data_IF_368393796369
#
_entry.id   IF_368393796369
#
_cell.length_a   1.000
_cell.length_b   1.000
_cell.length_c   1.000
_cell.angle_alpha   90.00
_cell.angle_beta   90.00
_cell.angle_gamma   90.00
#
_symmetry.space_group_name_H-M   'P 1'
#
loop_
_entity.id
_entity.type
_entity.pdbx_description
1 polymer ?
#
# COMPACT_ATOMS: atom_id res chain seq x y z
N UNK A 1 22.52 -37.63 6.85
CA UNK A 1 21.62 -36.72 7.81
C UNK A 1 21.76 -35.31 6.87
N UNK A 2 20.41 -35.21 6.89
CA UNK A 2 19.72 -34.22 6.22
C UNK A 2 19.97 -32.41 6.73
N UNK A 3 20.47 -31.43 5.55
CA UNK A 3 20.60 -30.33 6.24
C UNK A 3 19.06 -29.08 5.91
N UNK A 4 19.13 -29.51 7.24
CA UNK A 4 17.61 -28.07 7.20
C UNK A 4 18.04 -26.65 6.32
N UNK A 5 17.72 -26.57 5.00
CA UNK A 5 17.75 -25.23 4.40
C UNK A 5 16.46 -24.52 4.94
N UNK A 6 17.21 -23.24 5.87
CA UNK A 6 16.72 -22.24 6.21
C UNK A 6 15.93 -21.14 5.17
N UNK A 7 14.49 -21.58 5.04
CA UNK A 7 13.94 -20.45 4.04
C UNK A 7 14.20 -19.51 4.46
N UNK A 8 14.96 -18.49 3.80
CA UNK A 8 15.13 -16.83 4.08
C UNK A 8 13.24 -16.72 3.81
N UNK A 9 13.02 -15.78 4.61
CA UNK A 9 11.84 -15.00 4.27
C UNK A 9 12.28 -13.64 3.60
N UNK A 10 12.00 -13.92 2.47
CA UNK A 10 11.82 -12.62 1.53
C UNK A 10 10.55 -11.70 1.94
N UNK A 11 10.96 -11.08 3.01
CA UNK A 11 9.80 -9.44 3.30
C UNK A 11 9.79 -8.48 2.09
N UNK A 12 9.90 -8.76 1.41
CA UNK A 12 10.23 -7.76 -0.21
C UNK A 12 8.69 -6.37 0.35
N UNK A 13 9.09 -5.69 0.17
CA UNK A 13 8.29 -4.33 0.14
C UNK A 13 7.19 -4.68 -0.98
N UNK A 14 5.91 -3.92 -0.96
CA UNK A 14 5.11 -4.12 -1.81
C UNK A 14 5.21 -2.56 -2.50
N UNK A 15 5.36 -2.40 -3.83
CA UNK A 15 5.62 -1.56 -4.76
C UNK A 15 3.95 -1.33 -5.40
N UNK A 16 3.59 -0.47 -4.88
CA UNK A 16 2.11 0.13 -5.88
C UNK A 16 2.70 1.69 -6.87
N UNK A 17 1.96 1.09 -8.34
CA UNK A 17 1.61 2.15 -9.28
C UNK A 17 0.74 3.12 -8.87
N UNK A 18 1.29 3.98 -9.52
CA UNK A 18 -0.03 5.24 -9.50
C UNK A 18 -0.81 4.97 -9.75
N UNK A 19 -1.59 4.68 -10.84
CA UNK A 19 -2.81 3.75 -11.08
C UNK A 19 -3.44 2.83 -9.96
N UNK A 20 -2.60 1.78 -9.22
CA UNK A 20 -3.01 1.39 -8.20
C UNK A 20 -3.43 2.04 -7.06
N UNK A 21 -2.81 3.26 -7.02
CA UNK A 21 -2.82 4.75 -5.77
C UNK A 21 -4.17 5.09 -6.49
N UNK A 22 -4.37 5.32 -7.10
CA UNK A 22 -5.14 6.10 -8.02
C UNK A 22 -6.86 5.29 -7.80
N UNK A 23 -6.85 3.78 -7.95
CA UNK A 23 -7.60 3.12 -7.92
C UNK A 23 -8.42 2.74 -6.43
N UNK A 24 -7.33 2.58 -5.61
CA UNK A 24 -7.81 2.60 -4.08
C UNK A 24 -8.13 3.56 -3.14
N UNK A 25 -7.76 5.26 -3.73
CA UNK A 25 -8.07 6.70 -3.44
C UNK A 25 -9.19 7.11 -4.28
N UNK A 26 -10.15 6.25 -5.07
CA UNK A 26 -10.82 6.76 -5.96
C UNK A 26 -10.29 8.52 -6.31
N UNK A 27 -9.48 7.94 -6.71
CA UNK A 27 -8.72 9.38 -7.83
C UNK A 27 -8.03 10.34 -6.80
N UNK A 28 -7.82 10.06 -5.95
CA UNK A 28 -7.77 11.30 -4.72
C UNK A 28 -8.73 11.94 -4.10
N UNK A 29 -10.16 11.12 -4.31
CA UNK A 29 -11.06 12.16 -4.10
C UNK A 29 -11.06 12.60 -2.59
N UNK A 30 -11.49 14.43 -2.50
CA UNK A 30 -11.27 15.06 -1.49
C UNK A 30 -12.36 14.11 -0.36
N UNK A 31 -13.11 13.36 -0.52
CA UNK A 31 -14.24 12.93 0.40
C UNK A 31 -13.41 12.29 1.40
N UNK A 32 -12.27 11.19 0.58
CA UNK A 32 -11.18 10.37 1.27
C UNK A 32 -10.33 11.09 2.08
N UNK A 33 -9.71 12.62 1.87
CA UNK A 33 -9.20 13.25 2.40
C UNK A 33 -8.79 13.06 3.99
N UNK A 34 -8.02 12.67 4.25
CA UNK A 34 -8.07 12.59 6.13
C UNK A 34 -7.58 13.81 6.79
N UNK A 35 -6.58 14.54 6.00
CA UNK A 35 -6.21 15.30 6.44
C UNK A 35 -4.91 15.99 5.77
N UNK A 36 -4.50 17.17 6.20
CA UNK A 36 -3.30 17.94 5.35
C UNK A 36 -2.31 18.93 6.27
N UNK A 37 -1.38 18.11 6.20
CA UNK A 37 -0.06 19.05 6.57
C UNK A 37 1.64 19.28 6.01
N UNK A 38 2.14 19.20 6.85
CA UNK A 38 3.58 19.68 6.45
C UNK A 38 4.40 18.46 5.89
N UNK A 39 3.78 17.30 5.76
CA UNK A 39 3.97 16.07 5.13
C UNK A 39 3.71 15.98 3.74
N UNK A 40 2.55 17.03 3.49
CA UNK A 40 1.06 16.94 1.77
C UNK A 40 -0.02 16.23 2.47
N UNK A 41 -0.63 16.59 2.07
CA UNK A 41 -1.95 15.64 1.51
C UNK A 41 -2.36 14.15 2.12
N UNK A 42 -3.03 13.44 2.92
CA UNK A 42 -3.30 12.30 3.43
C UNK A 42 -5.16 11.87 3.09
N UNK A 43 -4.90 10.54 2.07
CA UNK A 43 -6.24 10.32 1.92
C UNK A 43 -6.42 8.54 2.17
N UNK A 44 -7.26 8.34 2.76
CA UNK A 44 -7.65 7.09 2.88
C UNK A 44 -7.61 5.94 1.30
N UNK A 45 -7.67 5.04 1.40
CA UNK A 45 -7.54 3.97 0.23
C UNK A 45 -8.12 2.27 0.40
N UNK A 46 -8.60 1.72 -0.38
CA UNK A 46 -8.70 0.40 -0.36
C UNK A 46 -8.04 -0.29 -1.43
N UNK A 47 -7.18 -1.14 -1.44
CA UNK A 47 -6.59 -1.53 -2.32
C UNK A 47 -8.20 -2.88 -3.27
N UNK A 48 -7.39 -3.44 -4.66
CA UNK A 48 -8.83 -4.39 -4.67
C UNK A 48 -8.81 -5.84 -3.71
N UNK A 49 -7.43 -6.00 -3.48
CA UNK A 49 -8.07 -7.05 -2.47
C UNK A 49 -8.40 -7.11 -0.97
N UNK A 50 -8.98 -5.89 -1.17
CA UNK A 50 -9.44 -5.42 0.77
C UNK A 50 -8.20 -4.63 1.32
N UNK A 51 -6.96 -4.80 1.37
CA UNK A 51 -6.05 -4.09 2.45
C UNK A 51 -6.00 -2.95 1.85
N UNK A 52 -5.43 -2.33 3.05
CA UNK A 52 -5.23 -0.40 3.18
C UNK A 52 -3.65 -0.57 3.49
#
# INVERSE_FOLDING_TARGET
EGGDKKKKKNTAWRVFSLEELHAATNNFNYDNKLGEGGFGSVYWGQLWDGSQ
#
